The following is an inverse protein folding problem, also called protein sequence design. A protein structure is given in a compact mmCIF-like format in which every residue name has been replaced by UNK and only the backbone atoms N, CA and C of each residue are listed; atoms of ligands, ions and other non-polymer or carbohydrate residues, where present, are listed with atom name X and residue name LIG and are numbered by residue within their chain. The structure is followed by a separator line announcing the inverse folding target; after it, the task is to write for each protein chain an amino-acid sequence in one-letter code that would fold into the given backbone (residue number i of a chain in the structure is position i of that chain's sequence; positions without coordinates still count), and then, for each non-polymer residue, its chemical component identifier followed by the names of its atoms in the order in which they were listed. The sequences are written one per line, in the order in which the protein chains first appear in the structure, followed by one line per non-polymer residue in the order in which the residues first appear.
data_IF_812920956371
#
_entry.id   IF_812920956371
#
_cell.length_a   1.000
_cell.length_b   1.000
_cell.length_c   1.000
_cell.angle_alpha   90.00
_cell.angle_beta   90.00
_cell.angle_gamma   90.00
#
_symmetry.space_group_name_H-M   'P 1'
#
loop_
_entity.id
_entity.type
_entity.pdbx_description
1 polymer ?
#
# COMPACT_ATOMS: atom_id res chain seq x y z
N UNK A 1 12.88 4.99 -10.16
CA UNK A 1 11.30 4.97 -10.69
C UNK A 1 10.75 4.58 -9.06
N UNK A 2 9.54 5.11 -8.95
CA UNK A 2 8.77 4.71 -8.20
C UNK A 2 7.45 4.17 -8.89
N UNK A 3 6.80 3.26 -7.91
CA UNK A 3 5.67 2.28 -8.18
C UNK A 3 4.86 2.72 -6.75
N UNK A 4 3.54 2.62 -7.25
CA UNK A 4 2.07 2.71 -6.73
C UNK A 4 1.00 1.55 -6.97
N UNK A 5 1.42 0.63 -5.45
CA UNK A 5 0.84 -0.42 -5.52
C UNK A 5 -0.25 -0.24 -4.89
N UNK A 6 -1.65 -0.46 -5.21
CA UNK A 6 -2.88 -0.37 -4.60
C UNK A 6 -3.88 -0.98 -5.42
N UNK A 7 -4.78 -1.61 -4.40
CA UNK A 7 -6.61 -1.67 -4.48
C UNK A 7 -7.13 -0.85 -4.91
N UNK A 8 -6.84 0.93 -4.53
CA UNK A 8 -8.34 2.06 -4.33
C UNK A 8 -8.14 2.48 -5.99
N UNK A 9 -9.00 2.50 -6.70
CA UNK A 9 -8.90 2.77 -7.97
C UNK A 9 -8.98 4.52 -7.53
N UNK A 10 -9.21 5.00 -6.30
CA UNK A 10 -8.93 6.77 -6.57
C UNK A 10 -7.65 7.00 -6.31
N UNK A 11 -6.94 5.92 -6.01
CA UNK A 11 -5.28 6.20 -6.01
C UNK A 11 -5.07 5.88 -7.32
N UNK A 12 -5.71 5.02 -8.12
CA UNK A 12 -4.92 4.65 -9.32
C UNK A 12 -5.35 6.00 -10.30
N UNK A 13 -6.46 6.39 -10.16
CA UNK A 13 -6.80 7.59 -10.96
C UNK A 13 -6.33 9.15 -10.87
N UNK A 14 -5.75 9.06 -9.65
CA UNK A 14 -5.02 10.03 -9.27
C UNK A 14 -3.70 10.54 -9.58
N UNK A 15 -3.20 9.15 -9.83
CA UNK A 15 -1.57 9.18 -9.84
C UNK A 15 -1.31 8.24 -10.94
N UNK A 16 -2.14 7.62 -12.00
CA UNK A 16 -1.65 7.44 -13.43
C UNK A 16 -1.57 7.86 -14.05
N UNK A 17 -0.61 8.10 -14.86
CA UNK A 17 0.12 9.59 -15.65
C UNK A 17 1.28 10.36 -15.02
N UNK A 18 1.04 10.20 -14.18
CA UNK A 18 2.16 10.60 -13.39
C UNK A 18 3.35 10.01 -12.42
N UNK A 19 3.14 9.21 -11.50
CA UNK A 19 3.66 8.17 -11.50
C UNK A 19 3.46 6.13 -12.29
N UNK A 20 3.77 5.22 -12.08
CA UNK A 20 3.56 4.22 -12.47
C UNK A 20 2.55 3.63 -11.66
N UNK A 21 1.54 3.12 -11.70
CA UNK A 21 0.67 1.91 -10.75
C UNK A 21 0.71 1.19 -11.09
N UNK A 22 0.62 0.32 -10.19
CA UNK A 22 0.14 -0.88 -10.24
C UNK A 22 -1.10 -1.18 -9.62
N UNK A 23 -2.30 -1.55 -10.09
CA UNK A 23 -3.55 -1.43 -9.70
C UNK A 23 -4.27 -2.67 -10.12
N UNK A 24 -3.96 -3.26 -8.65
CA UNK A 24 -4.53 -4.52 -7.54
C UNK A 24 -6.73 -4.43 -8.29
N UNK A 25 -6.70 -4.54 -9.53
CA UNK A 25 -8.17 -4.62 -9.76
C UNK A 25 -8.83 -6.42 -9.36
N UNK A 26 -9.96 -5.73 -8.26
CA UNK A 26 -10.57 -6.86 -7.57
C UNK A 26 -9.34 -7.62 -6.18
N UNK A 27 -8.35 -6.55 -6.36
CA UNK A 27 -7.46 -7.38 -5.29
C UNK A 27 -7.99 -6.77 -3.62
N UNK A 28 -7.59 -7.91 -2.87
CA UNK A 28 -8.06 -7.36 -1.41
C UNK A 28 -7.12 -6.67 -0.93
N UNK A 29 -7.13 -6.20 0.05
CA UNK A 29 -5.99 -5.42 1.15
C UNK A 29 -4.57 -6.20 1.26
N UNK A 30 -4.83 -7.13 1.44
CA UNK A 30 -3.67 -8.63 1.95
C UNK A 30 -2.98 -9.11 0.52
N UNK A 31 -3.44 -8.92 -0.89
CA UNK A 31 -3.23 -8.68 -1.87
C UNK A 31 -1.92 -7.61 -2.80
N UNK A 32 -2.35 -6.66 -2.13
CA UNK A 32 -1.44 -5.40 -1.94
C UNK A 32 -0.20 -5.87 -1.15
N UNK A 33 -0.60 -6.09 0.10
CA UNK A 33 0.89 -6.47 1.02
C UNK A 33 1.34 -7.57 0.19
N UNK A 34 1.04 -8.91 -0.27
CA UNK A 34 2.13 -9.72 -0.60
C UNK A 34 2.56 -8.89 -2.06
N UNK A 35 2.04 -8.29 -2.90
CA UNK A 35 2.23 -7.79 -4.24
C UNK A 35 3.60 -7.01 -3.79
N UNK A 36 3.58 -6.07 -2.93
CA UNK A 36 4.81 -5.28 -2.19
C UNK A 36 6.17 -6.06 -2.24
N UNK A 37 5.76 -7.27 -0.72
CA UNK A 37 6.69 -8.36 -0.87
C UNK A 37 7.17 -9.22 -1.80
N UNK A 38 6.71 -9.39 -3.07
CA UNK A 38 7.33 -9.69 -4.03
C UNK A 38 8.13 -8.67 -5.22
N UNK A 39 7.52 -7.47 -5.14
CA UNK A 39 8.44 -6.34 -5.61
C UNK A 39 9.86 -6.54 -4.66
N UNK A 40 9.65 -6.32 -3.23
CA UNK A 40 10.97 -6.29 -2.97
C UNK A 40 11.84 -7.48 -2.49
N UNK A 41 11.60 -8.70 -2.91
CA UNK A 41 12.02 -9.92 -3.21
C UNK A 41 12.83 -9.81 -4.93
N UNK A 42 12.76 -9.01 -5.77
CA UNK A 42 13.33 -8.41 -6.75
C UNK A 42 14.16 -6.97 -6.71
N UNK A 43 13.95 -6.91 -5.00
CA UNK A 43 15.17 -5.53 -5.72
C UNK A 43 14.31 -4.12 -4.99
N UNK A 44 13.05 -4.26 -5.00
CA UNK A 44 12.43 -2.92 -4.80
C UNK A 44 12.52 -2.71 -3.38
N UNK A 45 12.64 -1.13 -3.07
CA UNK A 45 12.50 -0.03 -1.91
C UNK A 45 11.10 0.18 -1.65
N UNK A 46 11.03 -0.40 -0.01
CA UNK A 46 10.04 0.31 0.41
C UNK A 46 9.74 1.68 0.72
N UNK A 47 8.80 2.33 0.39
CA UNK A 47 8.88 4.01 0.78
C UNK A 47 7.90 4.11 1.78
N UNK A 48 7.00 3.50 1.93
CA UNK A 48 5.79 3.68 2.80
C UNK A 48 5.51 2.65 3.36
N UNK A 49 5.05 2.90 4.84
CA UNK A 49 5.31 1.96 5.75
C UNK A 49 3.53 1.23 5.83
N UNK A 50 3.46 0.07 5.61
CA UNK A 50 2.48 -0.74 5.19
C UNK A 50 0.75 -0.99 5.80
N UNK A 51 1.35 -1.10 7.06
CA UNK A 51 0.23 -0.34 7.93
C UNK A 51 -0.15 1.31 8.29
N UNK A 52 0.98 1.49 7.58
CA UNK A 52 -0.05 3.38 7.78
C UNK A 52 -0.79 3.72 8.07
N UNK A 53 -1.26 4.59 8.93
CA UNK A 53 -3.35 4.38 9.13
C UNK A 53 -3.77 4.31 10.88
N UNK A 54 -4.34 4.42 11.27
CA UNK A 54 -5.10 3.85 12.57
C UNK A 54 -6.24 2.90 12.46
N UNK A 55 -6.91 2.45 11.09
CA UNK A 55 -7.97 1.54 10.79
C UNK A 55 -7.43 0.23 10.62
N UNK A 56 -7.96 -0.63 11.10
CA UNK A 56 -6.74 -2.38 11.09
C UNK A 56 -7.73 -2.65 9.31
N UNK A 57 -6.96 -3.80 9.08
CA UNK A 57 -7.04 -4.54 7.87
C UNK A 57 -8.34 -4.80 7.62
N UNK A 58 -9.17 -5.06 8.62
CA UNK A 58 -10.26 -6.02 9.15
C UNK A 58 -11.28 -4.67 8.99
N UNK A 59 -11.12 -3.47 9.27
CA UNK A 59 -12.14 -2.36 9.48
C UNK A 59 -12.05 -1.80 7.94
N UNK A 60 -11.28 -1.42 7.19
CA UNK A 60 -10.57 -1.10 6.10
C UNK A 60 -10.31 -2.09 4.55
N UNK A 61 -11.18 -2.48 3.46
CA UNK A 61 -10.98 -2.94 2.43
C UNK A 61 -9.47 -2.82 1.45
N UNK A 62 -8.78 -1.33 1.50
CA UNK A 62 -8.52 -0.98 0.47
C UNK A 62 -7.01 -0.43 1.05
N UNK A 63 -5.76 -0.20 -0.10
CA UNK A 63 -4.56 -0.11 0.55
C UNK A 63 -3.77 0.61 -0.53
N UNK A 64 -2.99 1.42 0.08
CA UNK A 64 -1.98 1.98 -0.70
C UNK A 64 -0.57 2.03 -0.31
N UNK A 65 0.58 1.55 -1.50
CA UNK A 65 1.60 1.31 -1.22
C UNK A 65 2.75 1.68 -1.74
N UNK A 66 3.63 2.54 -1.79
CA UNK A 66 4.96 3.08 -2.64
C UNK A 66 5.79 2.33 -2.57
N UNK A 67 6.77 1.73 -3.15
CA UNK A 67 7.96 1.09 -3.40
C UNK A 67 8.68 1.96 -4.57
N UNK A 68 10.35 2.09 -4.65
CA UNK A 68 10.90 2.23 -5.85
C UNK A 68 11.97 1.03 -6.07
N UNK A 69 12.80 1.73 -7.35
CA UNK A 69 13.95 0.72 -7.54
C UNK A 69 15.15 1.37 -7.35
N UNK A 70 14.96 2.54 -5.90
CA UNK A 70 16.54 2.91 -5.41
C UNK A 70 16.82 1.64 -4.63
N UNK A 71 18.57 1.74 -5.28
CA UNK A 71 19.22 1.26 -4.02
C UNK A 71 19.11 0.77 -2.66
N UNK A 72 18.94 -0.63 -2.17
CA UNK A 72 18.56 -1.12 -0.85
C UNK A 72 19.53 -1.68 -0.54
N UNK A 73 20.51 -0.98 0.80
CA UNK A 73 21.54 -1.60 1.30
C UNK A 73 20.99 -3.00 1.95
N UNK A 74 21.92 -3.96 2.26
CA UNK A 74 21.40 -5.49 2.80
C UNK A 74 20.68 -5.33 4.36
N UNK A 75 21.68 -4.15 5.61
CA UNK A 75 20.61 -4.39 6.27
C UNK A 75 19.70 -3.03 6.34
N UNK A 76 19.29 -2.45 5.78
CA UNK A 76 17.95 -1.84 5.51
C UNK A 76 16.77 -2.97 4.56
N UNK A 77 17.54 -3.55 3.66
CA UNK A 77 16.31 -4.90 3.37
C UNK A 77 15.91 -5.74 4.42
N UNK A 78 16.89 -6.15 5.02
CA UNK A 78 16.67 -7.08 5.73
C UNK A 78 15.01 -6.24 7.31
N UNK A 79 15.34 -4.53 6.93
CA UNK A 79 14.51 -4.20 8.23
C UNK A 79 12.98 -3.99 7.67
N UNK A 80 13.03 -3.63 5.90
CA UNK A 80 11.84 -3.78 5.17
C UNK A 80 11.12 -5.15 5.26
N UNK A 81 11.82 -5.87 5.08
CA UNK A 81 11.55 -7.32 4.80
C UNK A 81 10.64 -8.03 6.09
N UNK A 82 11.17 -7.55 7.40
CA UNK A 82 10.68 -8.18 8.30
C UNK A 82 9.08 -7.04 8.83
N UNK A 83 9.66 -5.38 8.69
CA UNK A 83 8.12 -4.68 8.69
C UNK A 83 7.09 -5.23 7.69
N UNK A 84 7.31 -5.87 6.43
CA UNK A 84 6.32 -6.52 5.79
C UNK A 84 5.98 -7.39 5.88
N UNK A 85 6.82 -8.08 6.41
CA UNK A 85 6.05 -10.07 7.15
C UNK A 85 5.62 -9.78 8.02
N UNK A 86 6.09 -8.82 9.17
CA UNK A 86 5.07 -8.21 10.57
C UNK A 86 3.53 -8.15 10.24
N UNK A 87 3.71 -7.23 9.30
CA UNK A 87 2.11 -6.44 7.81
C UNK A 87 1.07 -7.45 7.49
N UNK A 88 1.98 -8.55 7.06
CA UNK A 88 1.13 -9.31 6.41
C UNK A 88 0.61 -10.21 7.52
N UNK A 89 1.27 -10.92 8.19
CA UNK A 89 1.20 -11.42 9.56
C UNK A 89 -0.22 -10.98 10.23
N UNK A 90 0.14 -9.52 10.72
CA UNK A 90 -0.88 -8.88 11.25
C UNK A 90 -2.33 -8.88 10.96
N UNK A 91 -1.76 -8.02 9.41
CA UNK A 91 -3.31 -8.54 8.56
C UNK A 91 -4.32 -9.87 8.63
N UNK A 92 -3.37 -10.62 8.78
CA UNK A 92 -3.95 -12.55 8.15
C UNK A 92 -4.62 -12.84 9.28
N UNK A 93 -3.86 -12.33 10.50
CA UNK A 93 -4.68 -12.24 12.50
C UNK A 93 -5.94 -11.56 12.86
N UNK A 94 -5.69 -9.95 12.30
CA UNK A 94 -7.26 -9.18 12.49
C UNK A 94 -8.58 -9.84 11.23
N UNK A 95 -8.14 -10.50 9.70
CA UNK A 95 -8.89 -11.33 8.99
C UNK A 95 -9.40 -12.00 9.83
N UNK A 96 -8.24 -13.27 10.22
CA UNK A 96 -8.70 -14.61 10.64
C UNK A 96 -10.14 -14.40 12.21
N UNK A 97 -9.47 -13.18 12.94
CA UNK A 97 -10.51 -12.52 14.18
C UNK A 97 -11.71 -12.21 13.96
N UNK A 98 -11.73 -11.59 13.09
CA UNK A 98 -13.13 -10.88 12.04
C UNK A 98 -12.69 -10.48 10.77
N UNK A 99 -13.68 -10.81 9.70
CA UNK A 99 -13.52 -10.50 8.61
C UNK A 99 -14.05 -9.02 8.19
N UNK A 100 -13.49 -8.71 7.10
CA UNK A 100 -13.99 -6.96 6.75
C UNK A 100 -15.61 -7.44 6.53
N UNK A 101 -16.48 -6.33 7.15
CA UNK A 101 -17.57 -6.42 6.91
C UNK A 101 -17.64 -5.81 5.39
N UNK A 102 -19.12 -6.48 4.67
CA UNK A 102 -19.63 -5.77 3.42
C UNK A 102 -20.25 -4.18 3.86
N UNK A 103 -19.29 -3.37 3.60
CA UNK A 103 -19.97 -1.75 3.69
C UNK A 103 -20.30 -1.51 2.93
N UNK A 104 -21.12 -0.40 2.89
CA UNK A 104 -22.23 -0.06 1.42
C UNK A 104 -21.13 1.00 1.27
N UNK A 105 -21.86 1.09 -0.15
CA UNK A 105 -20.85 2.06 -1.66
C UNK A 105 -20.51 3.38 -0.73
N UNK A 106 -20.93 4.23 0.32
CA UNK A 106 -20.92 4.99 0.88
C UNK A 106 -19.68 5.52 1.38
N UNK A 107 -19.58 4.28 2.79
CA UNK A 107 -18.91 3.72 3.18
C UNK A 107 -17.34 3.71 3.11
N UNK A 108 -17.56 2.49 1.65
CA UNK A 108 -16.40 2.10 1.00
C UNK A 108 -15.91 3.26 0.26
N UNK A 109 -16.43 4.53 -0.25
CA UNK A 109 -16.01 5.74 -1.05
C UNK A 109 -15.47 6.40 0.29
N UNK A 110 -15.80 6.57 1.38
CA UNK A 110 -15.07 7.81 2.61
C UNK A 110 -13.47 6.68 2.82
N UNK A 111 -13.89 5.44 2.51
CA UNK A 111 -12.75 4.81 3.45
C UNK A 111 -11.58 4.91 1.86
N UNK A 112 -11.87 5.17 0.62
CA UNK A 112 -11.18 5.37 -0.34
C UNK A 112 -10.18 6.28 -0.61
N UNK A 113 -10.79 7.72 -0.05
CA UNK A 113 -10.84 8.72 0.82
C UNK A 113 -9.56 9.12 1.42
N UNK A 114 -10.40 8.02 2.73
CA UNK A 114 -8.92 8.06 3.71
C UNK A 114 -7.38 7.17 3.64
N UNK A 115 -7.39 6.20 2.66
CA UNK A 115 -6.53 5.78 1.96
C UNK A 115 -5.57 6.56 0.94
N UNK A 116 -6.20 7.19 0.11
CA UNK A 116 -5.65 8.46 -0.73
C UNK A 116 -5.03 9.19 0.32
N UNK A 117 -5.50 10.20 1.40
CA UNK A 117 -5.37 11.18 1.70
C UNK A 117 -3.64 10.67 2.97
N UNK A 118 -3.63 9.19 3.17
CA UNK A 118 -2.64 8.73 3.81
C UNK A 118 -1.25 8.63 2.67
N UNK A 119 -1.56 8.62 1.72
CA UNK A 119 -0.60 8.28 1.00
C UNK A 119 0.17 9.88 0.07
N UNK A 120 -0.81 10.85 0.01
CA UNK A 120 -0.83 12.13 -0.73
C UNK A 120 0.70 12.72 0.03
N UNK A 121 0.81 12.57 1.12
CA UNK A 121 2.17 13.12 1.40
C UNK A 121 3.18 13.10 0.65
N UNK A 122 3.41 11.54 0.76
CA UNK A 122 4.46 10.74 0.16
C UNK A 122 4.54 11.16 -1.27
N UNK A 123 3.50 10.95 -2.05
CA UNK A 123 3.92 11.04 -3.83
C UNK A 123 3.86 12.70 -3.71
N UNK A 124 3.40 13.56 -3.24
CA UNK A 124 3.97 15.37 -3.01
C UNK A 124 5.36 15.02 -2.94
N UNK A 125 6.00 14.49 -1.92
CA UNK A 125 7.33 14.65 -2.00
C UNK A 125 7.93 13.75 -2.97
N UNK A 126 7.60 12.99 -3.41
CA UNK A 126 8.25 11.88 -4.77
C UNK A 126 8.07 13.18 -5.88
N UNK A 127 6.75 13.96 -6.13
CA UNK A 127 6.73 14.34 -7.94
C UNK A 127 7.91 15.55 -7.55
N UNK A 128 7.60 16.44 -6.35
CA UNK A 128 8.67 17.91 -5.98
C UNK A 128 10.32 16.95 -6.15
N UNK A 129 10.84 16.03 -6.06
CA UNK A 129 12.16 15.82 -6.18
C UNK A 129 12.29 15.32 -7.50
N UNK A 130 11.18 15.46 -8.48
CA UNK A 130 11.43 14.88 -9.57
C UNK A 130 11.53 16.29 -10.42
N UNK A 131 10.87 17.53 -10.21
CA UNK A 131 11.40 18.69 -10.66
C UNK A 131 12.25 19.67 -10.10
#
# INVERSE_FOLDING_TARGET
MYIVVTNNMKCRDRYQGKLKVDFLENGSYIDVLIKVRNYMHKGYRLETHPMAGSLKPNQIPYKTIIISDSEVEREEFYQFEMVMENSIQSCEKFMKDRRTPDWPENILEDFRDVDLSLIEGAVKKIIYKEE
#
